data_IF_589973707055
#
_entry.id   IF_589973707055
#
_cell.length_a   1.000
_cell.length_b   1.000
_cell.length_c   1.000
_cell.angle_alpha   90.00
_cell.angle_beta   90.00
_cell.angle_gamma   90.00
#
_symmetry.space_group_name_H-M   'P 1'
#
loop_
_entity.id
_entity.type
_entity.pdbx_description
1 polymer ?
#
# COMPACT_ATOMS: atom_id res chain seq x y z
N UNK A 1 -18.43 1.73 21.79
CA UNK A 1 -18.03 1.66 20.78
C UNK A 1 -16.68 1.35 20.49
N UNK A 2 -16.17 0.07 20.51
CA UNK A 2 -14.80 -0.27 21.36
C UNK A 2 -13.73 -0.72 20.07
N UNK A 3 -12.61 0.00 20.06
CA UNK A 3 -11.95 -0.29 18.91
C UNK A 3 -11.39 -1.44 19.26
N UNK A 4 -11.45 -2.30 17.85
CA UNK A 4 -10.80 -3.60 17.70
C UNK A 4 -9.07 -3.40 17.15
N UNK A 5 -8.82 -3.40 18.35
CA UNK A 5 -7.11 -3.69 18.07
C UNK A 5 -6.90 -4.47 17.17
N UNK A 6 -6.85 -4.94 16.07
CA UNK A 6 -6.54 -6.30 15.10
C UNK A 6 -5.26 -5.96 15.26
N UNK A 7 -4.56 -6.89 16.26
CA UNK A 7 -3.36 -7.21 15.83
C UNK A 7 -3.01 -8.09 14.96
N UNK A 8 -1.69 -8.28 14.26
CA UNK A 8 -1.16 -9.16 12.98
C UNK A 8 -2.00 -10.32 12.59
N UNK A 9 -2.75 -10.27 12.01
CA UNK A 9 -3.19 -11.32 11.68
C UNK A 9 -2.54 -12.66 11.77
N UNK A 10 -2.64 -13.65 12.48
CA UNK A 10 -1.33 -14.79 12.71
C UNK A 10 -1.72 -15.53 11.41
N UNK A 11 -2.48 -15.90 10.13
CA UNK A 11 -2.11 -16.04 9.17
C UNK A 11 -1.04 -15.22 8.86
N UNK A 12 -0.70 -14.10 8.28
CA UNK A 12 -0.03 -13.12 7.86
C UNK A 12 1.26 -13.44 7.76
N UNK A 13 1.98 -14.23 9.39
CA UNK A 13 2.92 -14.38 9.60
C UNK A 13 3.52 -15.85 8.67
N UNK A 14 3.05 -16.29 8.45
CA UNK A 14 2.48 -17.82 7.57
C UNK A 14 2.47 -16.89 6.17
N UNK A 15 1.69 -16.48 5.60
CA UNK A 15 2.19 -16.26 4.22
C UNK A 15 3.19 -15.46 3.90
N UNK A 16 3.76 -14.39 4.61
CA UNK A 16 4.69 -13.75 4.41
C UNK A 16 5.94 -14.85 4.70
N UNK A 17 6.32 -15.71 4.94
CA UNK A 17 6.82 -16.95 4.67
C UNK A 17 6.92 -17.94 4.03
N UNK A 18 6.06 -18.02 3.35
CA UNK A 18 5.04 -18.96 2.52
C UNK A 18 6.38 -18.58 1.58
N UNK A 19 6.61 -20.51 0.86
CA UNK A 19 7.50 -20.20 -0.46
C UNK A 19 7.18 -19.52 -1.55
N UNK A 20 5.87 -19.45 -1.85
CA UNK A 20 5.47 -18.80 -2.79
C UNK A 20 5.12 -17.11 -2.84
N UNK A 21 5.24 -16.72 -1.61
CA UNK A 21 5.82 -15.12 -1.73
C UNK A 21 6.98 -14.77 -1.44
N UNK A 22 7.73 -15.77 -0.88
CA UNK A 22 9.46 -15.64 -0.41
C UNK A 22 9.58 -15.70 -2.46
N UNK A 23 9.40 -16.81 -3.31
CA UNK A 23 9.10 -16.56 -4.40
C UNK A 23 8.92 -14.92 -5.14
N UNK A 24 7.97 -14.37 -4.89
CA UNK A 24 7.22 -13.48 -5.66
C UNK A 24 8.19 -12.20 -5.36
N UNK A 25 8.66 -12.30 -3.74
CA UNK A 25 10.00 -11.07 -3.41
C UNK A 25 11.23 -11.07 -4.20
N UNK A 26 11.67 -12.69 -4.90
CA UNK A 26 13.14 -12.14 -5.47
C UNK A 26 12.84 -11.91 -7.04
N UNK A 27 11.29 -12.41 -7.43
CA UNK A 27 11.20 -11.98 -9.04
C UNK A 27 10.59 -10.44 -8.94
N UNK A 28 10.18 -9.47 -7.64
CA UNK A 28 10.02 -8.31 -7.18
C UNK A 28 11.38 -7.27 -7.81
N UNK A 29 12.04 -8.25 -6.95
CA UNK A 29 13.57 -7.53 -7.06
C UNK A 29 14.14 -7.53 -8.05
N UNK A 30 13.72 -7.96 -9.03
CA UNK A 30 14.57 -8.24 -10.37
C UNK A 30 13.84 -7.52 -11.51
N UNK A 31 12.37 -7.15 -11.19
CA UNK A 31 11.96 -6.73 -12.15
C UNK A 31 11.59 -4.62 -11.69
N UNK A 32 11.98 -4.91 -10.56
CA UNK A 32 11.44 -3.28 -9.63
C UNK A 32 12.37 -2.32 -10.37
N UNK A 33 13.30 -2.33 -11.42
CA UNK A 33 14.00 -1.32 -12.46
C UNK A 33 14.03 -1.32 -13.40
N UNK A 34 12.99 -2.39 -14.03
CA UNK A 34 12.75 -2.42 -15.52
C UNK A 34 11.21 -2.47 -15.88
N UNK A 35 11.13 -1.31 -16.19
CA UNK A 35 10.06 -0.96 -17.28
C UNK A 35 9.14 -1.68 -18.04
N UNK A 36 9.65 -2.60 -18.70
CA UNK A 36 9.03 -3.27 -19.44
C UNK A 36 8.39 -4.59 -18.80
N UNK A 37 9.19 -5.60 -17.93
CA UNK A 37 8.71 -6.34 -17.00
C UNK A 37 7.46 -5.75 -16.11
N UNK A 38 7.93 -4.69 -15.16
CA UNK A 38 6.66 -3.54 -14.87
C UNK A 38 5.32 -3.58 -15.55
N UNK A 39 5.31 -3.05 -16.82
CA UNK A 39 4.37 -3.02 -17.67
C UNK A 39 3.60 -4.49 -17.78
N UNK A 40 4.47 -4.91 -18.15
CA UNK A 40 4.16 -6.95 -17.97
C UNK A 40 3.22 -6.94 -16.77
N UNK A 41 3.74 -7.17 -15.36
CA UNK A 41 2.98 -7.39 -14.35
C UNK A 41 1.78 -6.65 -13.85
N UNK A 42 2.16 -5.53 -14.74
CA UNK A 42 0.37 -4.29 -14.41
C UNK A 42 -0.62 -5.07 -15.42
N UNK A 43 -0.04 -5.33 -16.78
CA UNK A 43 -1.20 -6.43 -17.75
C UNK A 43 -1.86 -7.60 -16.90
N UNK A 44 -1.11 -8.18 -16.10
CA UNK A 44 -1.53 -9.56 -15.54
C UNK A 44 -2.19 -8.99 -14.39
N UNK A 45 -1.97 -7.97 -13.27
CA UNK A 45 -2.82 -7.60 -12.57
C UNK A 45 -4.38 -7.22 -13.18
N UNK A 46 -4.24 -6.20 -14.26
CA UNK A 46 -5.52 -5.97 -14.34
C UNK A 46 -6.48 -6.68 -14.77
N UNK A 47 -5.55 -8.28 -15.55
CA UNK A 47 -6.48 -9.36 -16.40
C UNK A 47 -7.08 -10.19 -14.83
N UNK A 48 -6.34 -10.46 -14.27
CA UNK A 48 -6.92 -11.06 -12.58
C UNK A 48 -7.79 -10.79 -12.46
N UNK A 49 -7.67 -8.53 -12.20
CA UNK A 49 -8.70 -7.77 -11.32
C UNK A 49 -9.91 -8.24 -12.33
N UNK A 50 -10.24 -8.22 -13.55
CA UNK A 50 -11.31 -7.99 -14.36
C UNK A 50 -11.84 -9.62 -14.59
N UNK A 51 -11.03 -10.14 -14.04
CA UNK A 51 -11.29 -11.73 -14.44
C UNK A 51 -12.57 -11.89 -13.13
N UNK A 52 -12.47 -11.14 -12.05
CA UNK A 52 -13.41 -11.86 -11.17
C UNK A 52 -14.52 -10.77 -10.75
N UNK A 53 -15.51 -11.78 -11.28
CA UNK A 53 -16.89 -11.16 -11.10
C UNK A 53 -17.49 -10.19 -10.36
N UNK A 54 -18.33 -9.79 -10.40
CA UNK A 54 -19.56 -8.62 -9.96
C UNK A 54 -18.86 -7.49 -8.71
N UNK A 55 -19.99 -6.20 -9.02
CA UNK A 55 -19.48 -5.24 -7.89
C UNK A 55 -19.40 -5.07 -6.90
N UNK A 56 -19.65 -6.87 -6.13
CA UNK A 56 -20.14 -7.23 -4.64
C UNK A 56 -18.62 -7.04 -4.19
N UNK A 57 -17.38 -7.36 -4.64
CA UNK A 57 -16.08 -7.32 -4.47
C UNK A 57 -15.04 -6.18 -4.80
N UNK A 58 -15.75 -5.03 -4.87
CA UNK A 58 -15.77 -3.67 -5.25
C UNK A 58 -14.48 -3.08 -3.99
N UNK A 59 -15.46 -2.93 -2.72
CA UNK A 59 -14.10 -2.46 -1.67
C UNK A 59 -12.76 -3.32 -1.16
N UNK A 60 -12.87 -4.69 -1.65
CA UNK A 60 -11.35 -5.15 -1.43
C UNK A 60 -10.56 -4.84 -2.86
N UNK A 61 -10.91 -4.26 -3.62
CA UNK A 61 -10.44 -4.11 -4.51
C UNK A 61 -9.22 -2.48 -4.83
N UNK A 62 -10.27 -1.57 -3.51
CA UNK A 62 -9.44 -0.20 -3.16
C UNK A 62 -8.00 -0.15 -2.95
N UNK A 63 -7.53 -1.38 -2.40
CA UNK A 63 -6.19 -1.46 -1.72
C UNK A 63 -5.16 -2.14 -3.48
N UNK A 64 -5.91 -2.90 -4.01
CA UNK A 64 -5.34 -3.49 -5.73
C UNK A 64 -5.05 -2.13 -6.48
N UNK A 65 -5.92 -1.22 -6.04
CA UNK A 65 -6.08 0.14 -7.03
C UNK A 65 -4.83 0.55 -6.60
N UNK A 66 -4.63 0.69 -5.60
CA UNK A 66 -3.60 1.89 -4.73
C UNK A 66 -2.28 1.30 -4.61
N UNK A 67 -2.04 -0.47 -5.03
CA UNK A 67 -0.80 -0.90 -5.38
C UNK A 67 -0.58 -0.63 -6.47
N UNK A 68 -1.46 -0.51 -7.73
CA UNK A 68 -1.71 -0.43 -9.36
C UNK A 68 -1.28 0.69 -9.30
N UNK A 69 -1.82 2.01 -8.65
CA UNK A 69 -1.11 3.46 -8.65
C UNK A 69 0.33 3.47 -8.53
N UNK A 70 1.19 2.59 -7.64
CA UNK A 70 2.42 2.94 -7.04
C UNK A 70 3.30 2.19 -8.27
N UNK A 71 2.46 0.84 -8.87
CA UNK A 71 3.51 0.47 -10.23
C UNK A 71 3.28 1.42 -11.08
N UNK A 72 1.87 1.80 -11.26
CA UNK A 72 2.41 2.85 -12.24
C UNK A 72 3.19 3.99 -12.20
N UNK A 73 3.27 4.48 -11.17
CA UNK A 73 3.99 5.59 -11.01
C UNK A 73 5.42 5.66 -11.26
N UNK A 74 5.66 4.11 -10.63
CA UNK A 74 6.73 3.46 -10.59
C UNK A 74 7.32 3.81 -12.35
N UNK A 75 6.89 3.23 -12.76
CA UNK A 75 7.07 2.76 -14.66
C UNK A 75 7.13 4.16 -15.08
N UNK A 76 6.39 5.23 -14.77
CA UNK A 76 6.30 6.43 -15.29
C UNK A 76 7.88 7.41 -14.87
N UNK A 77 8.24 7.07 -13.89
CA UNK A 77 9.33 7.27 -13.38
C UNK A 77 10.60 6.92 -13.57
N UNK A 78 10.57 5.57 -14.09
CA UNK A 78 11.54 4.90 -14.77
C UNK A 78 11.96 5.45 -16.53
N UNK A 79 10.71 5.31 -17.39
CA UNK A 79 10.76 5.90 -18.41
C UNK A 79 11.25 7.53 -18.42
N UNK A 80 10.89 8.39 -17.24
CA UNK A 80 11.56 9.54 -17.74
C UNK A 80 13.00 10.06 -16.98
N UNK A 81 12.77 9.36 -16.59
CA UNK A 81 14.93 9.34 -15.74
C UNK A 81 15.65 9.40 -16.64
N UNK A 82 16.14 10.45 -16.52
CA UNK A 82 17.88 10.35 -17.56
C UNK A 82 18.72 8.93 -16.79
N UNK A 83 18.64 9.22 -15.86
CA UNK A 83 19.75 7.93 -14.76
C UNK A 83 19.08 6.64 -14.46
N UNK A 84 20.09 5.89 -14.88
CA UNK A 84 19.27 4.19 -15.00
C UNK A 84 19.19 3.45 -13.27
N UNK A 85 19.69 4.52 -12.32
CA UNK A 85 19.89 3.72 -11.20
C UNK A 85 18.53 4.49 -9.75
N UNK A 86 18.08 4.65 -10.27
CA UNK A 86 16.55 5.31 -9.26
C UNK A 86 16.00 4.38 -8.58
N UNK A 87 15.98 3.36 -7.98
CA UNK A 87 16.11 2.51 -6.83
C UNK A 87 17.21 2.87 -5.52
N UNK A 88 18.46 3.06 -6.43
CA UNK A 88 19.70 3.51 -4.92
C UNK A 88 19.42 4.64 -4.94
N UNK A 89 18.76 5.36 -5.49
CA UNK A 89 18.56 6.99 -5.32
C UNK A 89 17.79 7.76 -4.15
N UNK A 90 17.06 6.51 -3.91
CA UNK A 90 15.84 6.15 -3.31
C UNK A 90 15.97 6.06 -1.75
N UNK A 91 15.45 6.65 -0.61
CA UNK A 91 15.47 5.98 0.61
C UNK A 91 15.42 4.53 1.05
N UNK A 92 16.33 3.77 1.42
CA UNK A 92 16.30 2.86 2.12
C UNK A 92 14.80 1.89 2.33
N UNK A 93 14.22 3.09 3.41
CA UNK A 93 12.95 2.73 3.24
C UNK A 93 11.94 2.71 2.66
N UNK A 94 11.80 3.75 1.20
CA UNK A 94 10.85 3.90 0.46
C UNK A 94 11.50 3.01 -1.06
N UNK A 95 12.32 2.50 -1.03
CA UNK A 95 13.02 1.16 -1.89
C UNK A 95 12.69 -0.31 -1.09
N UNK A 96 12.47 -0.33 -0.13
CA UNK A 96 11.97 -1.50 0.49
C UNK A 96 10.35 -1.51 0.71
N UNK A 97 9.69 -0.82 0.31
CA UNK A 97 8.18 -0.34 0.64
C UNK A 97 8.06 -0.65 -0.72
N UNK A 98 8.54 -0.21 -1.99
CA UNK A 98 8.15 -0.44 -3.58
C UNK A 98 8.60 -1.76 -3.90
N UNK A 99 9.23 -2.39 -3.43
CA UNK A 99 9.57 -4.18 -3.41
C UNK A 99 9.24 -4.63 -3.04
N UNK A 100 8.05 -4.42 -1.59
CA UNK A 100 6.73 -5.21 -0.85
C UNK A 100 5.47 -4.91 -2.05
N UNK A 101 5.33 -3.75 -2.38
CA UNK A 101 4.04 -3.28 -3.18
C UNK A 101 4.46 -4.68 -4.29
N UNK A 102 5.25 -4.34 -4.88
CA UNK A 102 5.89 -5.08 -6.44
C UNK A 102 5.48 -6.79 -5.52
N UNK A 103 6.38 -7.03 -4.84
CA UNK A 103 6.36 -8.87 -4.58
C UNK A 103 4.94 -8.66 -3.85
N UNK A 104 4.07 -8.24 -3.32
CA UNK A 104 2.41 -8.30 -3.21
C UNK A 104 1.23 -8.52 -4.41
N UNK A 105 1.66 -7.83 -5.39
CA UNK A 105 1.58 -7.70 -6.70
C UNK A 105 1.68 -9.15 -7.79
N UNK A 106 3.20 -9.13 -7.76
CA UNK A 106 3.16 -10.48 -8.02
C UNK A 106 3.01 -11.40 -7.27
N UNK A 107 2.78 -12.05 -6.22
CA UNK A 107 1.81 -12.89 -5.35
C UNK A 107 0.21 -12.70 -5.79
N UNK A 108 -0.86 -11.78 -5.69
CA UNK A 108 -1.60 -11.63 -6.28
C UNK A 108 -1.98 -12.19 -7.87
N UNK A 109 -1.10 -11.92 -8.70
CA UNK A 109 -0.77 -12.69 -10.11
C UNK A 109 -0.57 -14.13 -10.38
N UNK A 110 -0.19 -14.75 -8.99
CA UNK A 110 0.30 -16.17 -9.01
C UNK A 110 -0.80 -16.92 -8.58
N UNK A 111 -1.10 -17.99 -9.50
CA UNK A 111 -2.06 -18.91 -8.72
C UNK A 111 -2.02 -19.95 -7.84
N UNK A 112 -1.27 -19.59 -6.88
CA UNK A 112 -0.61 -20.81 -5.97
C UNK A 112 -1.34 -19.96 -4.56
N UNK A 113 -3.11 -20.57 -4.47
CA UNK A 113 -3.13 -21.12 -3.14
C UNK A 113 -3.01 -21.18 -1.62
N UNK A 114 -1.96 -20.73 -0.77
CA UNK A 114 -1.53 -21.58 0.55
C UNK A 114 -2.61 -21.95 1.52
N UNK A 115 -3.80 -21.04 1.16
CA UNK A 115 -5.04 -21.37 2.65
C UNK A 115 -5.99 -21.71 1.81
N UNK A 116 -6.67 -22.66 2.22
CA UNK A 116 -8.29 -23.04 1.00
C UNK A 116 -8.90 -22.39 1.74
N UNK A 117 -9.85 -21.29 0.43
CA UNK A 117 -10.66 -20.32 0.61
C UNK A 117 -12.40 -21.27 0.10
N UNK A 118 -12.71 -21.19 0.26
CA UNK A 118 -14.53 -21.62 0.48
C UNK A 118 -15.04 -21.40 -0.52
N UNK A 119 -14.74 -19.81 -1.18
CA UNK A 119 -15.43 -19.28 -1.82
C UNK A 119 -14.71 -19.51 -3.03
N UNK A 120 -15.51 -19.38 -4.10
CA UNK A 120 -15.28 -19.80 -5.76
C UNK A 120 -14.14 -18.86 -6.38
N UNK A 121 -13.44 -18.30 -5.92
CA UNK A 121 -11.94 -17.32 -5.99
C UNK A 121 -10.53 -17.34 -5.46
N UNK A 122 -10.68 -17.67 -4.69
CA UNK A 122 -9.34 -18.29 -3.56
C UNK A 122 -8.53 -17.37 -3.50
N UNK A 123 -9.17 -15.85 -3.50
CA UNK A 123 -8.16 -14.69 -3.13
C UNK A 123 -7.92 -14.16 -1.86
N UNK A 124 -8.33 -15.06 -0.74
CA UNK A 124 -7.79 -14.71 0.64
C UNK A 124 -6.71 -14.55 1.54
N UNK A 125 -5.59 -15.37 0.48
CA UNK A 125 -4.58 -14.82 0.73
C UNK A 125 -4.09 -13.92 0.06
N UNK A 126 -4.05 -13.85 -1.37
CA UNK A 126 -3.50 -12.22 -2.15
C UNK A 126 -3.91 -11.12 -1.34
N UNK A 127 -5.28 -11.03 -1.19
CA UNK A 127 -5.82 -9.97 -0.33
C UNK A 127 -5.56 -9.57 0.63
N UNK A 128 -5.12 -10.78 1.46
CA UNK A 128 -4.72 -10.18 2.97
C UNK A 128 -3.73 -9.77 2.78
N UNK A 129 -2.44 -10.23 1.72
CA UNK A 129 -1.10 -9.23 1.65
C UNK A 129 -1.09 -8.05 1.50
N UNK A 130 -1.78 -7.91 -0.16
CA UNK A 130 -2.31 -7.04 -0.78
C UNK A 130 -2.66 -5.65 0.08
N UNK A 131 -3.82 -5.86 1.14
CA UNK A 131 -4.06 -5.23 2.20
C UNK A 131 -3.11 -4.56 3.19
N UNK A 132 -2.08 -5.45 3.69
CA UNK A 132 -1.08 -5.42 4.58
C UNK A 132 0.14 -4.20 3.96
N UNK A 133 0.27 -4.58 2.98
CA UNK A 133 1.41 -3.60 2.01
C UNK A 133 1.10 -2.11 1.87
N UNK A 134 -0.48 -1.92 1.78
CA UNK A 134 -0.78 -0.96 1.47
C UNK A 134 -1.21 -0.28 2.69
N UNK A 135 -1.91 -0.76 3.90
CA UNK A 135 -1.84 -0.02 5.56
C UNK A 135 -0.61 0.19 5.58
N UNK A 136 0.71 -0.56 5.49
CA UNK A 136 2.26 0.03 5.90
C UNK A 136 2.66 0.82 5.03
N UNK A 137 2.30 1.02 3.76
CA UNK A 137 2.76 2.25 3.25
C UNK A 137 2.39 3.31 3.50
N UNK A 138 0.60 3.39 3.88
CA UNK A 138 -0.02 4.21 4.41
C UNK A 138 0.92 4.43 5.95
N UNK A 139 0.78 4.00 6.72
CA UNK A 139 1.41 4.47 8.05
C UNK A 139 2.72 4.72 8.13
N UNK A 140 3.64 4.69 6.81
CA UNK A 140 4.75 5.21 6.62
C UNK A 140 4.65 6.45 6.46
N UNK A 141 3.67 6.68 5.33
CA UNK A 141 3.39 8.13 4.90
C UNK A 141 3.02 9.23 5.58
N UNK A 142 2.55 8.66 6.61
CA UNK A 142 1.86 9.94 7.53
C UNK A 142 2.92 9.72 9.16
N UNK A 143 4.55 10.27 8.77
CA UNK A 143 4.77 10.56 10.21
C UNK A 143 3.30 11.35 11.19
N UNK A 144 3.68 10.73 12.30
CA UNK A 144 3.18 11.05 13.44
C UNK A 144 2.16 12.28 13.25
N UNK A 145 0.48 12.24 13.10
CA UNK A 145 -0.03 13.08 13.65
C UNK A 145 0.39 13.32 15.12
N UNK A 146 0.93 14.58 15.40
CA UNK A 146 0.26 14.81 17.15
C UNK A 146 -0.78 14.59 17.41
N UNK A 147 -1.58 13.54 17.76
CA UNK A 147 -2.83 13.35 18.61
C UNK A 147 -3.12 14.24 19.60
N UNK A 148 -2.55 14.93 19.60
CA UNK A 148 -2.38 16.30 21.16
C UNK A 148 -1.94 17.67 21.10
N UNK A 149 -2.37 18.03 19.90
CA UNK A 149 -2.23 19.46 19.43
C UNK A 149 -4.06 20.05 20.38
N UNK A 150 -3.95 20.53 21.61
CA UNK A 150 -5.05 20.88 22.31
C UNK A 150 -5.84 21.70 20.95
N UNK A 151 -6.56 21.23 20.40
CA UNK A 151 -7.94 22.38 19.84
C UNK A 151 -8.40 22.90 20.40
N UNK A 152 -8.12 24.10 21.82
CA UNK A 152 -9.10 24.45 22.52
C UNK A 152 -8.58 26.02 23.48
N UNK A 153 -7.50 26.46 22.50
CA UNK A 153 -6.78 27.28 23.54
C UNK A 153 -5.69 28.88 22.54
N UNK A 154 -6.37 28.61 21.18
CA UNK A 154 -5.99 29.98 20.30
C UNK A 154 -6.99 31.11 19.78
N UNK A 155 -8.81 30.33 20.22
CA UNK A 155 -9.43 31.64 19.85
C UNK A 155 -9.99 32.62 20.55
N UNK A 156 -9.06 32.81 21.91
CA UNK A 156 -9.59 33.56 23.13
C UNK A 156 -8.58 34.74 23.10
N UNK A 157 -8.11 35.57 22.05
CA UNK A 157 -7.15 36.80 22.49
C UNK A 157 -7.17 37.34 20.80
N UNK A 158 -8.49 37.84 20.44
CA UNK A 158 -8.78 39.16 19.78
C UNK A 158 -10.36 39.78 19.92
N UNK A 159 -10.36 39.98 21.49
CA UNK A 159 -11.46 40.57 21.40
C UNK A 159 -10.53 42.29 21.73
N UNK A 160 -10.89 43.59 21.01
CA UNK A 160 -10.00 44.56 21.19
C UNK A 160 -10.49 45.32 22.65
N UNK A 161 -9.95 45.16 23.62
CA UNK A 161 -10.52 45.98 24.76
C UNK A 161 -10.97 47.51 24.68
N UNK A 162 -12.23 47.97 25.16
CA UNK A 162 -12.80 49.28 25.34
C UNK A 162 -11.55 50.17 25.89
N UNK A 163 -11.53 51.19 25.49
CA UNK A 163 -11.10 52.60 26.09
C UNK A 163 -11.77 53.18 27.67
N UNK A 164 -10.63 53.23 28.89
CA UNK A 164 -10.98 53.47 29.72
C UNK A 164 -11.48 54.96 29.72
N UNK A 165 -13.19 55.09 30.27
CA UNK A 165 -13.64 56.50 30.43
C UNK A 165 -12.65 57.52 31.10
N UNK A 166 -12.57 58.80 31.32
CA UNK A 166 -11.97 60.24 31.63
C UNK A 166 -12.84 60.34 32.90
N UNK A 167 -12.69 60.29 33.79
CA UNK A 167 -13.56 61.09 34.67
C UNK A 167 -12.10 62.14 36.01
#
# INVERSE_FOLDING_TARGET
>A
MTDADHGPDPGLGNLLMSRSFVEARIVADQVADAPELLRELLDKVDHKRFGIGRAQDLPDYAEVDIARSVLVDRIDHLEQAETPDLLAAMSPTLSSHLRLVLAALEYFVVEQDVIPDPRSTGHLDDMTIVRWVVRLAREQLLPDHPADAPAHEAFRRTAPRPAPDED
#
